data_IF_631031345247
#
_entry.id   IF_631031345247
#
_cell.length_a   1.000
_cell.length_b   1.000
_cell.length_c   1.000
_cell.angle_alpha   90.00
_cell.angle_beta   90.00
_cell.angle_gamma   90.00
#
_symmetry.space_group_name_H-M   'P 1'
#
loop_
_entity.id
_entity.type
_entity.pdbx_description
1 polymer ?
#
# COMPACT_ATOMS: atom_id res chain seq x y z
N UNK A 1 35.79 29.45 16.47
CA UNK A 1 36.53 28.97 15.08
C UNK A 1 35.90 27.75 15.00
N UNK A 2 34.85 27.30 14.53
CA UNK A 2 34.11 26.03 14.69
C UNK A 2 33.55 25.48 13.24
N UNK A 3 33.78 24.51 13.00
CA UNK A 3 33.85 23.64 11.82
C UNK A 3 32.91 22.21 12.23
N UNK A 4 31.84 22.24 12.23
CA UNK A 4 30.52 21.07 12.54
C UNK A 4 30.57 20.32 11.15
N UNK A 5 31.47 19.19 11.40
CA UNK A 5 31.28 18.38 9.72
C UNK A 5 29.47 17.93 10.62
N UNK A 6 28.61 18.47 9.12
CA UNK A 6 27.46 17.40 8.84
C UNK A 6 27.30 16.12 7.50
N UNK A 7 27.70 15.21 8.57
CA UNK A 7 27.74 13.76 7.94
C UNK A 7 26.43 13.27 7.51
N UNK A 8 26.00 13.75 6.08
CA UNK A 8 25.02 13.28 5.43
C UNK A 8 24.51 12.13 4.71
N UNK A 9 23.99 10.59 5.54
CA UNK A 9 23.78 9.51 5.47
C UNK A 9 23.11 9.30 4.25
N UNK A 10 23.74 9.19 2.75
CA UNK A 10 23.26 8.88 1.75
C UNK A 10 22.67 7.60 1.68
N UNK A 11 21.57 7.41 2.46
CA UNK A 11 20.85 5.66 2.40
C UNK A 11 21.02 5.13 0.77
N UNK A 12 21.16 3.53 0.88
CA UNK A 12 21.45 2.97 -0.21
C UNK A 12 20.31 3.40 -1.36
N UNK A 13 20.82 3.49 -2.95
CA UNK A 13 19.48 3.56 -3.86
C UNK A 13 18.43 2.67 -3.32
N UNK A 14 17.53 2.46 -3.45
CA UNK A 14 16.17 2.11 -4.09
C UNK A 14 16.14 1.14 -4.48
N UNK A 15 16.31 -0.70 -4.58
CA UNK A 15 16.59 -1.20 -5.17
C UNK A 15 15.41 -1.13 -6.40
N UNK A 16 15.12 -1.55 -7.55
CA UNK A 16 14.06 -1.87 -8.31
C UNK A 16 13.18 -2.95 -7.43
N UNK A 17 12.17 -3.27 -7.67
CA UNK A 17 11.59 -4.64 -7.29
C UNK A 17 11.92 -5.87 -8.26
N UNK A 18 12.34 -6.79 -7.68
CA UNK A 18 12.54 -7.73 -8.71
C UNK A 18 11.56 -7.85 -9.40
N UNK A 19 11.55 -7.66 -11.42
CA UNK A 19 10.73 -8.27 -12.06
C UNK A 19 9.54 -8.99 -11.62
N UNK A 20 8.65 -9.37 -11.07
CA UNK A 20 8.11 -10.08 -10.64
C UNK A 20 8.00 -11.78 -11.47
N UNK A 21 8.04 -12.73 -11.74
CA UNK A 21 7.23 -13.60 -12.00
C UNK A 21 6.14 -14.10 -12.19
N UNK A 22 5.32 -14.65 -13.13
CA UNK A 22 4.07 -15.03 -12.87
C UNK A 22 3.74 -15.79 -12.44
N UNK A 23 2.76 -16.29 -11.57
CA UNK A 23 2.47 -18.18 -10.87
C UNK A 23 2.40 -18.64 -11.87
N UNK A 24 3.43 -20.20 -12.11
CA UNK A 24 3.18 -21.16 -13.15
C UNK A 24 1.88 -21.95 -12.43
N UNK A 25 0.69 -22.73 -13.31
CA UNK A 25 0.18 -23.23 -12.88
C UNK A 25 0.62 -24.96 -12.58
N UNK A 26 -0.33 -25.39 -12.09
CA UNK A 26 0.42 -26.56 -11.54
C UNK A 26 1.49 -26.96 -10.59
N UNK A 27 2.33 -25.84 -10.32
CA UNK A 27 3.33 -25.49 -9.25
C UNK A 27 3.40 -25.81 -7.67
N UNK A 28 3.72 -26.11 -6.94
CA UNK A 28 4.22 -26.30 -5.77
C UNK A 28 3.04 -25.22 -5.01
N UNK A 29 3.76 -23.75 -5.83
CA UNK A 29 3.18 -22.52 -5.32
C UNK A 29 1.42 -22.99 -5.23
N UNK A 30 0.95 -23.33 -6.43
CA UNK A 30 -0.65 -23.14 -6.69
C UNK A 30 -1.14 -24.25 -5.76
N UNK A 31 -0.25 -25.65 -4.99
CA UNK A 31 -1.04 -26.59 -4.48
C UNK A 31 -0.82 -25.71 -2.85
N UNK A 32 0.49 -25.19 -2.20
CA UNK A 32 0.26 -24.24 -1.04
C UNK A 32 -0.88 -23.22 -0.91
N UNK A 33 -1.30 -22.34 -2.33
CA UNK A 33 -2.36 -21.60 -2.84
C UNK A 33 -3.46 -21.67 -2.06
N UNK A 34 -3.85 -22.90 -2.71
CA UNK A 34 -4.88 -24.12 -3.13
C UNK A 34 -5.14 -23.80 -1.06
N UNK A 35 -4.19 -25.10 -0.56
CA UNK A 35 -4.70 -24.87 1.03
C UNK A 35 -4.43 -24.21 1.12
N UNK A 36 -4.00 -22.76 1.60
CA UNK A 36 -3.77 -21.95 2.72
C UNK A 36 -4.93 -20.87 2.65
N UNK A 37 -5.58 -21.07 1.36
CA UNK A 37 -7.25 -20.26 1.09
C UNK A 37 -7.92 -20.68 1.99
N UNK A 38 -8.27 -22.38 2.35
CA UNK A 38 -8.88 -23.02 2.60
C UNK A 38 -8.82 -22.89 4.52
N UNK A 39 -7.92 -21.37 5.39
CA UNK A 39 -7.99 -20.96 6.32
C UNK A 39 -8.49 -19.79 6.40
N UNK A 40 -9.03 -19.40 5.53
CA UNK A 40 -9.13 -17.80 5.18
C UNK A 40 -11.18 -17.98 5.57
N UNK A 41 -11.73 -17.29 6.93
CA UNK A 41 -12.90 -17.33 7.73
C UNK A 41 -13.40 -17.72 6.24
N UNK A 42 -14.71 -18.58 6.24
CA UNK A 42 -16.13 -18.79 5.10
C UNK A 42 -16.53 -18.02 4.76
N UNK A 43 -17.10 -16.79 5.50
CA UNK A 43 -17.79 -15.49 4.95
C UNK A 43 -17.24 -14.57 4.10
N UNK A 44 -15.95 -14.79 4.22
CA UNK A 44 -14.99 -13.80 3.06
C UNK A 44 -13.88 -14.61 2.45
N UNK A 45 -14.00 -15.73 2.60
CA UNK A 45 -13.08 -16.49 1.71
C UNK A 45 -13.32 -16.64 0.15
N UNK A 46 -13.00 -16.85 -0.86
CA UNK A 46 -13.41 -16.73 -2.19
C UNK A 46 -14.00 -17.82 -2.21
N UNK A 47 -15.24 -17.76 -3.33
CA UNK A 47 -15.55 -18.58 -3.80
C UNK A 47 -14.91 -19.58 -4.58
N UNK A 48 -15.21 -21.06 -5.58
CA UNK A 48 -14.49 -21.69 -6.00
C UNK A 48 -14.20 -21.19 -7.68
N UNK A 49 -15.13 -20.39 -8.42
CA UNK A 49 -15.31 -20.26 -9.54
C UNK A 49 -14.67 -18.71 -9.46
N UNK A 50 -14.77 -17.69 -8.19
CA UNK A 50 -13.62 -16.57 -8.29
C UNK A 50 -12.35 -16.99 -8.22
N UNK A 51 -11.96 -18.48 -7.29
CA UNK A 51 -10.90 -18.91 -6.72
C UNK A 51 -9.77 -19.18 -8.40
N UNK A 52 -10.45 -19.74 -8.97
CA UNK A 52 -9.72 -20.30 -10.02
C UNK A 52 -9.68 -18.95 -11.08
N UNK A 53 -10.31 -17.98 -11.19
CA UNK A 53 -10.01 -16.71 -11.66
C UNK A 53 -8.59 -15.74 -11.31
N UNK A 54 -8.91 -15.98 -9.78
CA UNK A 54 -7.44 -15.42 -8.74
C UNK A 54 -6.33 -16.06 -9.35
N UNK A 55 -5.98 -17.65 -9.74
CA UNK A 55 -5.01 -18.28 -10.12
C UNK A 55 -5.09 -17.87 -11.70
N UNK A 56 -5.81 -18.13 -12.75
CA UNK A 56 -5.84 -17.77 -13.69
C UNK A 56 -4.84 -15.97 -14.18
N UNK A 57 -5.50 -15.02 -12.79
CA UNK A 57 -5.12 -13.95 -13.56
C UNK A 57 -3.75 -13.82 -12.63
N UNK A 58 -3.02 -14.50 -11.85
CA UNK A 58 -1.79 -14.48 -11.14
C UNK A 58 -0.92 -15.38 -12.22
N UNK A 59 -1.34 -16.07 -13.09
CA UNK A 59 -0.83 -17.53 -13.67
C UNK A 59 -0.40 -15.81 -15.45
N UNK A 60 -0.65 -14.97 -15.04
CA UNK A 60 -0.52 -13.89 -16.19
C UNK A 60 -0.05 -12.58 -15.80
N UNK A 61 0.13 -12.08 -14.72
CA UNK A 61 0.15 -10.90 -13.77
C UNK A 61 1.92 -11.03 -13.96
N UNK A 62 2.42 -9.84 -13.96
CA UNK A 62 4.19 -9.89 -13.58
C UNK A 62 4.63 -10.37 -12.44
N UNK A 63 3.88 -9.80 -11.26
CA UNK A 63 3.93 -10.15 -9.84
C UNK A 63 3.36 -11.26 -9.42
N UNK A 64 2.23 -11.90 -10.24
CA UNK A 64 1.98 -13.22 -9.91
C UNK A 64 2.11 -13.98 -9.06
N UNK A 65 3.33 -14.27 -9.24
CA UNK A 65 3.98 -15.44 -8.50
C UNK A 65 4.45 -14.87 -6.63
N UNK A 66 4.99 -13.64 -6.53
CA UNK A 66 5.06 -12.64 -5.41
C UNK A 66 4.09 -12.91 -4.74
N UNK A 67 2.91 -12.82 -5.20
CA UNK A 67 1.34 -12.49 -4.41
C UNK A 67 0.66 -13.59 -4.13
N UNK A 68 0.77 -14.86 -5.23
CA UNK A 68 1.05 -16.32 -4.74
C UNK A 68 1.16 -16.79 -3.60
N UNK A 69 3.00 -16.77 -3.08
CA UNK A 69 3.55 -16.54 -2.32
C UNK A 69 2.82 -16.15 -1.03
N UNK A 70 2.78 -14.70 -0.85
CA UNK A 70 2.47 -14.31 0.50
C UNK A 70 1.02 -14.77 0.54
N UNK A 71 -0.11 -15.15 -0.31
CA UNK A 71 -0.74 -15.45 0.29
C UNK A 71 -1.15 -17.41 0.50
N UNK A 72 -0.16 -17.77 0.07
CA UNK A 72 0.23 -19.33 0.54
C UNK A 72 0.53 -19.31 1.71
N UNK A 73 1.51 -18.38 2.61
CA UNK A 73 1.77 -18.07 3.60
C UNK A 73 0.74 -18.68 4.68
N UNK A 74 -0.26 -18.23 4.30
CA UNK A 74 -1.44 -18.38 5.34
C UNK A 74 -1.65 -17.24 6.24
N UNK A 75 -0.33 -16.41 6.59
CA UNK A 75 -0.17 -15.51 7.56
C UNK A 75 -1.53 -14.06 7.85
N UNK A 76 -2.08 -13.57 6.98
CA UNK A 76 -3.11 -13.26 7.22
C UNK A 76 -4.20 -13.77 7.10
N UNK A 77 -4.80 -14.38 7.12
CA UNK A 77 -6.05 -15.56 6.74
C UNK A 77 -6.95 -15.18 8.39
N UNK A 78 -6.49 -14.65 9.31
CA UNK A 78 -7.09 -14.07 9.74
C UNK A 78 -7.21 -12.60 10.37
N UNK A 79 -6.85 -12.11 9.20
CA UNK A 79 -6.94 -10.72 9.11
C UNK A 79 -8.16 -10.13 8.42
N UNK A 80 -8.83 -9.13 9.32
CA UNK A 80 -10.16 -8.95 8.56
C UNK A 80 -9.87 -8.40 7.07
N UNK A 81 -11.06 -8.84 6.38
CA UNK A 81 -11.38 -8.79 4.80
C UNK A 81 -10.12 -9.05 4.17
N UNK A 82 -9.04 -9.73 4.76
CA UNK A 82 -7.96 -10.23 3.93
C UNK A 82 -8.75 -11.44 2.45
N UNK A 83 -9.93 -12.02 3.17
CA UNK A 83 -10.60 -12.88 1.88
C UNK A 83 -10.97 -12.10 0.68
N UNK A 84 -11.49 -10.47 1.13
CA UNK A 84 -12.15 -9.73 0.10
C UNK A 84 -11.16 -9.10 -0.84
N UNK A 85 -10.13 -9.16 -0.75
CA UNK A 85 -9.15 -8.64 -1.02
C UNK A 85 -8.24 -9.46 -2.16
N UNK A 86 -8.43 -11.31 -1.43
CA UNK A 86 -7.61 -12.14 -2.77
C UNK A 86 -8.66 -12.33 -3.53
N UNK A 87 -10.39 -12.27 -3.24
CA UNK A 87 -11.46 -12.12 -3.77
C UNK A 87 -11.44 -11.36 -5.13
N UNK A 88 -10.45 -10.06 -4.79
CA UNK A 88 -10.45 -8.57 -5.70
C UNK A 88 -9.95 -9.24 -6.65
N UNK A 89 -8.68 -9.60 -6.41
CA UNK A 89 -8.01 -10.49 -7.96
C UNK A 89 -8.49 -11.20 -8.76
N UNK A 90 -9.34 -12.05 -8.50
CA UNK A 90 -10.23 -12.83 -9.62
C UNK A 90 -11.73 -12.12 -10.22
N UNK A 91 -11.23 -10.30 -9.87
CA UNK A 91 -12.74 -9.72 -10.26
C UNK A 91 -12.90 -9.64 -12.00
N UNK A 92 -14.05 -9.70 -12.36
CA UNK A 92 -14.33 -9.53 -13.67
C UNK A 92 -13.35 -8.01 -14.66
N UNK A 93 -13.30 -7.22 -13.79
CA UNK A 93 -12.60 -5.65 -14.41
C UNK A 93 -11.24 -6.03 -13.61
N UNK A 94 -10.45 -6.10 -14.95
CA UNK A 94 -9.37 -5.92 -15.12
C UNK A 94 -8.25 -5.15 -14.02
N UNK A 95 -8.36 -4.16 -13.78
CA UNK A 95 -8.01 -3.40 -13.65
C UNK A 95 -8.23 -3.04 -11.88
N UNK A 96 -8.79 -4.10 -11.27
CA UNK A 96 -8.89 -4.49 -9.96
C UNK A 96 -7.84 -5.32 -9.28
N UNK A 97 -7.02 -5.92 -10.31
CA UNK A 97 -6.02 -6.91 -9.56
C UNK A 97 -4.87 -6.21 -9.25
N UNK A 98 -4.53 -5.09 -9.46
CA UNK A 98 -3.23 -4.31 -9.24
C UNK A 98 -3.61 -3.79 -7.26
N UNK A 99 -4.90 -3.10 -7.34
CA UNK A 99 -4.81 -2.50 -6.13
C UNK A 99 -5.07 -3.66 -4.73
N UNK A 100 -5.48 -4.58 -5.24
CA UNK A 100 -5.35 -6.10 -4.24
C UNK A 100 -4.17 -6.33 -3.98
N UNK A 101 -2.96 -6.86 -5.40
CA UNK A 101 -1.88 -7.01 -5.28
C UNK A 101 -1.15 -6.10 -4.68
N UNK A 102 -0.93 -4.52 -4.68
CA UNK A 102 -0.51 -3.97 -3.28
C UNK A 102 -0.76 -3.94 -2.72
N UNK A 103 -1.75 -3.91 -2.33
CA UNK A 103 -2.18 -4.61 -0.54
C UNK A 103 -1.28 -5.69 -0.10
N UNK A 104 -1.51 -6.61 -1.10
CA UNK A 104 -0.89 -7.73 0.07
C UNK A 104 0.48 -8.15 0.26
N UNK A 105 1.45 -7.14 -1.18
CA UNK A 105 2.59 -6.92 -1.34
C UNK A 105 3.21 -5.92 -0.42
N UNK A 106 2.00 -4.82 0.59
CA UNK A 106 2.78 -3.85 1.13
C UNK A 106 2.73 -4.71 2.54
N UNK A 107 1.52 -5.36 2.85
CA UNK A 107 1.31 -6.05 4.21
C UNK A 107 2.68 -7.52 4.62
N UNK A 108 2.69 -7.30 3.24
CA UNK A 108 4.15 -8.55 3.42
C UNK A 108 5.66 -7.41 3.58
N UNK A 109 5.83 -6.48 3.34
CA UNK A 109 6.71 -5.39 3.47
C UNK A 109 6.86 -5.19 4.85
N UNK A 110 5.50 -5.13 5.52
CA UNK A 110 5.30 -4.58 7.08
C UNK A 110 5.70 -5.83 7.72
N UNK A 111 5.69 -6.83 7.57
CA UNK A 111 5.93 -8.54 7.97
C UNK A 111 6.99 -8.28 8.74
N UNK A 112 8.00 -7.85 7.23
CA UNK A 112 9.54 -8.03 6.58
C UNK A 112 10.20 -7.63 7.48
N UNK A 113 10.00 -6.18 8.08
CA UNK A 113 10.04 -5.12 9.34
C UNK A 113 9.39 -5.15 10.09
N UNK A 114 8.77 -6.55 10.49
CA UNK A 114 8.83 -7.00 12.06
C UNK A 114 7.88 -6.58 12.11
N UNK A 115 6.84 -5.91 11.75
CA UNK A 115 5.24 -5.80 12.23
C UNK A 115 4.47 -7.23 12.36
N UNK A 116 3.89 -7.70 13.15
CA UNK A 116 3.20 -8.48 13.33
C UNK A 116 1.88 -8.76 12.65
N UNK A 117 1.70 -9.86 11.27
CA UNK A 117 0.60 -10.17 10.70
C UNK A 117 -0.38 -9.68 11.27
N UNK A 118 -0.89 -10.75 12.85
CA UNK A 118 -2.06 -10.08 13.44
C UNK A 118 -3.10 -8.80 13.58
N UNK A 119 -1.99 -7.59 13.58
CA UNK A 119 -2.14 -6.44 13.83
C UNK A 119 -2.41 -5.79 12.14
N UNK A 120 -2.30 -6.49 11.53
CA UNK A 120 -2.37 -5.98 9.76
C UNK A 120 -3.88 -6.30 9.33
N UNK A 121 -4.95 -5.49 9.20
CA UNK A 121 -6.27 -5.44 8.59
C UNK A 121 -6.56 -4.95 7.33
N UNK A 122 -7.25 -5.23 6.52
CA UNK A 122 -7.29 -5.03 4.92
C UNK A 122 -8.70 -4.06 4.75
N UNK A 123 -9.12 -3.45 3.84
CA UNK A 123 -10.66 -2.96 3.06
C UNK A 123 -11.10 -2.27 4.25
N UNK A 124 -10.77 -1.51 5.29
CA UNK A 124 -11.45 -1.13 6.58
C UNK A 124 -12.66 -0.07 5.98
N UNK A 125 -13.60 0.38 6.31
CA UNK A 125 -14.45 1.21 5.83
C UNK A 125 -15.73 1.39 7.13
N UNK A 126 -15.11 1.44 8.41
CA UNK A 126 -15.59 1.84 9.34
C UNK A 126 -14.47 3.22 9.83
N UNK A 127 -15.24 4.01 10.28
CA UNK A 127 -16.77 4.45 10.38
C UNK A 127 -17.11 5.04 8.94
N UNK A 128 -18.53 4.92 8.60
CA UNK A 128 -19.24 5.02 7.55
C UNK A 128 -18.48 6.06 6.58
N UNK A 129 -18.41 6.04 5.27
CA UNK A 129 -17.70 6.69 4.77
C UNK A 129 -16.12 7.01 4.57
N UNK A 130 -15.23 6.23 5.85
CA UNK A 130 -13.59 5.79 5.96
C UNK A 130 -13.86 4.50 4.46
N UNK A 131 -12.65 4.67 4.47
CA UNK A 131 -12.11 3.43 2.87
C UNK A 131 -10.28 3.47 2.95
N UNK A 132 -9.73 2.58 3.51
CA UNK A 132 -8.73 2.32 4.25
C UNK A 132 -8.13 0.73 3.29
N UNK A 133 -7.30 0.97 2.52
CA UNK A 133 -6.50 -0.04 1.73
C UNK A 133 -6.02 -1.45 2.84
N UNK A 134 -5.15 -0.91 3.85
CA UNK A 134 -4.93 -1.19 5.28
C UNK A 134 -4.65 -0.65 5.67
N UNK A 135 -5.23 -1.36 7.30
CA UNK A 135 -4.76 -0.91 8.38
C UNK A 135 -3.52 -1.56 9.31
N UNK A 136 -2.96 -1.25 10.85
CA UNK A 136 -1.94 -1.39 11.72
C UNK A 136 -2.81 -0.77 12.38
N UNK A 137 -3.05 -1.41 13.48
CA UNK A 137 -3.31 -1.57 15.05
C UNK A 137 -2.60 -2.24 16.16
N UNK A 138 -1.26 -1.93 16.34
CA UNK A 138 0.06 -3.07 17.04
C UNK A 138 -0.70 -2.32 18.46
N UNK A 139 -0.53 -3.80 19.31
CA UNK A 139 -0.54 -3.28 20.77
C UNK A 139 -0.44 -1.95 21.71
N UNK A 140 1.13 -1.80 21.32
CA UNK A 140 1.66 -0.76 21.53
C UNK A 140 1.94 0.02 20.39
N UNK A 141 1.82 1.55 20.60
CA UNK A 141 2.25 2.87 19.30
C UNK A 141 0.64 3.03 19.31
N UNK A 142 0.30 3.98 18.13
CA UNK A 142 -0.71 4.73 17.72
C UNK A 142 -0.99 3.47 16.34
N UNK A 143 -1.85 3.73 15.73
CA UNK A 143 -2.70 2.76 14.58
C UNK A 143 -2.45 3.37 13.20
N UNK A 144 -1.90 3.27 12.11
CA UNK A 144 -2.07 3.74 11.18
C UNK A 144 -2.67 2.91 10.08
N UNK A 145 -3.01 3.86 8.91
CA UNK A 145 -4.30 3.63 8.30
C UNK A 145 -3.54 4.35 6.72
N UNK A 146 -3.58 3.15 5.92
CA UNK A 146 -2.90 3.17 4.72
C UNK A 146 -4.13 3.42 2.95
N UNK A 147 -3.86 4.48 2.43
CA UNK A 147 -4.70 4.33 1.20
C UNK A 147 -3.35 4.32 0.44
N UNK A 148 -3.59 3.26 -0.60
CA UNK A 148 -2.79 3.21 -1.83
C UNK A 148 -3.14 4.06 -3.13
N UNK A 149 -2.61 4.78 -3.85
CA UNK A 149 -2.57 5.40 -5.30
C UNK A 149 -1.73 4.63 -6.52
N UNK A 150 -2.02 4.21 -7.47
CA UNK A 150 -0.91 4.27 -8.34
C UNK A 150 -1.53 4.86 -9.36
N UNK A 151 -0.73 6.26 -9.85
CA UNK A 151 -0.71 7.09 -10.97
C UNK A 151 -0.06 6.50 -12.30
N UNK A 152 -0.91 7.10 -13.36
CA UNK A 152 -0.32 5.82 -14.44
C UNK A 152 -0.43 7.31 -15.70
N UNK A 153 0.64 7.95 -15.42
CA UNK A 153 1.28 9.11 -16.19
C UNK A 153 0.55 10.34 -16.37
N UNK A 154 -0.14 10.91 -15.46
CA UNK A 154 -1.36 11.95 -15.22
C UNK A 154 -0.85 13.41 -15.50
N UNK A 155 -1.32 13.71 -16.16
CA UNK A 155 -1.39 15.29 -16.62
C UNK A 155 -0.84 16.02 -15.02
N UNK A 156 -1.73 15.70 -14.32
CA UNK A 156 -1.89 16.35 -13.37
C UNK A 156 -1.51 15.57 -11.97
N UNK A 157 -0.23 15.21 -11.67
CA UNK A 157 -0.20 13.96 -10.72
C UNK A 157 -0.65 14.09 -9.24
N UNK A 158 -0.52 15.98 -8.66
CA UNK A 158 -0.41 16.20 -7.58
C UNK A 158 -2.49 16.27 -7.52
N UNK A 159 -3.37 16.81 -8.12
CA UNK A 159 -4.52 16.16 -8.40
C UNK A 159 -5.48 15.11 -8.00
N UNK A 160 -4.33 14.23 -8.83
CA UNK A 160 -5.06 12.85 -8.91
C UNK A 160 -4.67 12.69 -7.09
N UNK A 161 -3.48 12.66 -6.88
CA UNK A 161 -2.90 12.09 -5.70
C UNK A 161 -4.11 13.22 -4.18
N UNK A 162 -4.46 14.29 -4.69
CA UNK A 162 -5.87 15.02 -3.95
C UNK A 162 -7.05 15.07 -4.13
N UNK A 163 -7.64 14.21 -5.37
CA UNK A 163 -8.66 13.71 -5.35
C UNK A 163 -10.08 13.59 -4.17
N UNK A 164 -10.36 15.05 -3.94
CA UNK A 164 -11.12 14.80 -2.66
C UNK A 164 -12.13 13.76 -2.09
N UNK A 165 -12.76 12.73 -2.83
CA UNK A 165 -12.87 11.62 -2.44
C UNK A 165 -11.89 10.80 -1.31
N UNK A 166 -10.96 10.61 -1.76
CA UNK A 166 -9.66 9.98 -1.41
C UNK A 166 -9.37 10.25 0.11
N UNK A 167 -8.98 11.68 -0.17
CA UNK A 167 -8.70 12.36 1.23
C UNK A 167 -9.76 12.20 2.02
N UNK A 168 -11.14 12.37 1.64
CA UNK A 168 -11.67 12.29 2.85
C UNK A 168 -11.79 11.04 3.63
N UNK A 169 -12.12 10.09 2.64
CA UNK A 169 -11.80 8.50 2.59
C UNK A 169 -11.32 8.12 3.78
N UNK A 170 -9.66 8.57 3.68
CA UNK A 170 -8.90 8.51 4.42
C UNK A 170 -8.99 9.39 6.03
N UNK A 171 -9.59 10.67 5.55
CA UNK A 171 -9.44 11.21 7.03
C UNK A 171 -10.71 11.15 7.91
N UNK A 172 -11.59 10.20 7.00
CA UNK A 172 -12.71 9.54 8.41
C UNK A 172 -12.24 8.67 8.89
N UNK A 173 -11.05 8.43 8.73
CA UNK A 173 -11.16 6.80 9.29
C UNK A 173 -10.13 7.02 10.51
N UNK A 174 -10.54 6.32 11.46
CA UNK A 174 -10.63 6.08 13.11
C UNK A 174 -8.95 5.34 13.27
N UNK A 175 -7.81 6.20 12.93
CA UNK A 175 -6.68 5.66 13.03
C UNK A 175 -5.81 7.10 13.68
N UNK A 176 -4.96 6.97 14.19
CA UNK A 176 -4.19 8.05 14.49
C UNK A 176 -3.07 9.22 13.57
N UNK A 177 -2.88 7.91 13.01
CA UNK A 177 -1.72 8.25 11.38
C UNK A 177 -2.34 7.81 10.67
N UNK A 178 -2.81 8.93 9.06
CA UNK A 178 -3.13 8.98 7.71
C UNK A 178 -2.38 8.70 7.11
N UNK A 179 -1.74 8.20 5.73
CA UNK A 179 -0.92 7.86 4.99
C UNK A 179 -1.65 7.44 3.72
N UNK A 180 -0.96 8.40 2.76
CA UNK A 180 -1.64 8.24 1.38
C UNK A 180 -0.36 8.01 0.62
N UNK A 181 -0.01 6.78 0.44
CA UNK A 181 0.95 5.83 -0.46
C UNK A 181 0.93 6.06 -2.08
N UNK A 182 1.73 6.65 -2.56
CA UNK A 182 1.94 6.68 -4.08
C UNK A 182 2.67 6.52 -4.78
N UNK A 183 2.22 5.31 -5.52
CA UNK A 183 3.10 4.99 -6.68
C UNK A 183 3.03 5.11 -8.42
N UNK A 184 4.20 5.07 -9.14
CA UNK A 184 4.10 5.08 -10.56
C UNK A 184 4.15 6.70 -10.31
N UNK A 185 4.52 7.34 -9.67
CA UNK A 185 5.27 8.98 -10.24
C UNK A 185 6.29 8.84 -10.65
N UNK A 186 6.21 10.00 -11.75
CA UNK A 186 7.49 10.17 -12.37
C UNK A 186 8.86 11.50 -12.35
N UNK A 187 9.98 11.09 -12.51
CA UNK A 187 10.69 12.37 -11.56
C UNK A 187 11.83 11.77 -10.68
N UNK A 188 12.55 13.03 -10.29
CA UNK A 188 13.38 12.69 -8.99
C UNK A 188 12.69 13.54 -8.00
N UNK A 189 13.25 13.71 -7.15
CA UNK A 189 12.78 14.53 -5.66
C UNK A 189 12.94 16.18 -6.02
N UNK A 190 14.16 15.95 -6.70
CA UNK A 190 14.19 17.33 -7.30
C UNK A 190 13.08 17.94 -8.10
N UNK A 191 13.07 17.07 -9.18
CA UNK A 191 11.71 17.72 -10.07
C UNK A 191 10.54 18.10 -9.11
N UNK A 192 10.07 17.58 -8.17
CA UNK A 192 8.93 17.59 -7.48
C UNK A 192 9.17 18.57 -6.83
N UNK A 193 10.20 18.82 -6.20
CA UNK A 193 10.84 20.02 -5.65
C UNK A 193 10.33 21.43 -6.24
N UNK A 194 11.15 21.45 -7.49
CA UNK A 194 11.64 22.37 -8.42
C UNK A 194 10.34 22.80 -9.13
N UNK A 195 9.00 21.81 -9.08
CA UNK A 195 8.15 21.76 -9.85
C UNK A 195 6.65 22.69 -8.73
N UNK A 196 6.79 22.55 -7.61
CA UNK A 196 5.69 23.23 -6.61
C UNK A 196 5.22 21.61 -6.20
N UNK A 197 5.05 20.78 -6.61
CA UNK A 197 4.42 19.33 -6.24
C UNK A 197 4.53 19.38 -4.50
N UNK A 198 5.61 19.33 -4.16
CA UNK A 198 5.94 19.39 -3.13
C UNK A 198 5.41 20.17 -2.17
N UNK A 199 5.10 21.80 -2.65
CA UNK A 199 4.26 22.81 -1.25
C UNK A 199 3.04 22.85 -2.05
N UNK A 200 2.67 21.95 -3.09
CA UNK A 200 1.52 21.67 -3.19
C UNK A 200 0.78 20.50 -2.10
N UNK A 201 1.34 20.08 -1.69
CA UNK A 201 0.89 18.88 -1.05
C UNK A 201 1.37 18.47 0.27
N UNK A 202 2.36 19.38 0.71
CA UNK A 202 2.28 20.48 1.66
C UNK A 202 1.52 21.07 2.42
N UNK A 203 0.35 21.96 1.03
CA UNK A 203 -0.30 22.71 1.82
C UNK A 203 -1.93 21.99 2.08
N UNK A 204 -1.94 21.07 1.20
CA UNK A 204 -2.77 19.90 1.61
C UNK A 204 -2.70 19.73 2.93
N UNK A 205 -1.52 19.05 3.31
CA UNK A 205 -1.11 18.72 4.73
C UNK A 205 -1.74 19.53 5.76
N UNK A 206 -1.28 20.73 5.77
CA UNK A 206 -1.67 22.12 6.21
C UNK A 206 -2.71 22.29 6.37
N UNK A 207 -3.79 21.84 5.69
CA UNK A 207 -5.36 22.33 5.37
C UNK A 207 -5.33 23.92 4.64
N UNK A 208 -4.54 24.17 4.00
CA UNK A 208 -4.66 25.24 3.60
C UNK A 208 -5.44 25.17 1.81
N UNK A 209 -5.46 24.08 1.83
CA UNK A 209 -6.19 23.41 0.48
C UNK A 209 -7.76 23.14 1.11
N UNK A 210 -8.05 23.27 2.06
CA UNK A 210 -9.14 22.69 2.76
C UNK A 210 -9.12 21.52 3.66
N UNK A 211 -9.99 21.31 4.97
CA UNK A 211 -9.88 20.06 5.74
C UNK A 211 -9.45 19.08 5.68
N UNK A 212 -10.22 18.79 4.04
CA UNK A 212 -10.01 17.10 3.55
C UNK A 212 -8.94 16.49 3.74
N UNK A 213 -7.53 17.11 3.78
CA UNK A 213 -6.27 16.34 3.78
C UNK A 213 -5.41 17.09 4.69
N UNK A 214 -6.03 18.03 5.52
CA UNK A 214 -4.87 18.31 6.96
C UNK A 214 -4.88 16.88 7.09
N UNK A 215 -3.39 16.57 7.82
CA UNK A 215 -2.62 15.83 9.03
C UNK A 215 -2.57 14.85 7.73
N UNK A 216 -2.84 14.11 6.92
CA UNK A 216 -2.32 13.35 5.60
C UNK A 216 -1.01 13.17 5.96
N UNK A 217 -0.38 12.45 6.14
CA UNK A 217 1.16 12.39 5.39
C UNK A 217 0.85 11.77 3.94
N UNK A 218 2.25 12.02 3.26
CA UNK A 218 2.20 11.83 1.79
C UNK A 218 3.56 10.81 1.85
N UNK A 219 3.70 9.69 0.71
CA UNK A 219 4.82 8.94 0.47
C UNK A 219 4.70 8.39 -0.42
N UNK A 220 5.57 9.29 -1.52
CA UNK A 220 5.78 8.95 -3.00
C UNK A 220 6.70 8.27 -3.62
N UNK A 221 6.89 7.37 -4.21
CA UNK A 221 7.67 7.03 -4.56
C UNK A 221 8.05 7.58 -6.26
N UNK A 222 9.49 7.45 -5.74
CA UNK A 222 10.03 8.60 -7.39
C UNK A 222 11.18 7.41 -7.76
N UNK A 223 11.92 8.00 -9.12
CA UNK A 223 12.85 7.35 -9.48
C UNK A 223 14.14 7.29 -8.70
N UNK A 224 14.49 8.44 -8.06
CA UNK A 224 15.61 8.28 -7.11
C UNK A 224 15.19 8.50 -5.36
N UNK A 225 14.21 7.42 -5.36
CA UNK A 225 13.76 7.28 -3.58
C UNK A 225 12.48 7.65 -3.50
N UNK A 226 12.53 7.63 -1.91
CA UNK A 226 10.77 7.92 -1.74
C UNK A 226 10.72 9.43 -1.20
N UNK A 227 9.36 10.36 -1.36
CA UNK A 227 9.46 11.71 -1.13
C UNK A 227 8.60 11.45 0.06
N UNK A 228 8.97 11.89 1.64
CA UNK A 228 7.61 11.76 2.39
C UNK A 228 7.13 13.44 2.84
N UNK A 229 6.14 13.87 3.05
CA UNK A 229 5.40 15.18 3.22
C UNK A 229 4.94 15.00 4.20
N UNK A 230 4.57 15.53 5.29
CA UNK A 230 5.82 16.31 5.38
C UNK A 230 7.43 15.78 5.75
N UNK A 231 8.56 16.32 5.54
CA UNK A 231 9.89 15.45 6.08
C UNK A 231 9.84 15.22 7.74
N UNK A 232 10.31 14.38 8.18
CA UNK A 232 10.26 13.30 9.44
C UNK A 232 8.79 12.90 10.11
N UNK A 233 7.46 12.54 9.41
CA UNK A 233 6.78 11.77 9.39
C UNK A 233 6.58 10.72 9.84
N UNK A 234 6.41 10.00 10.84
CA UNK A 234 6.10 8.57 11.61
C UNK A 234 5.40 8.06 9.99
N UNK A 235 5.46 6.79 9.30
CA UNK A 235 5.12 6.27 8.39
C UNK A 235 4.33 5.00 8.34
N UNK A 236 5.29 4.79 9.55
CA UNK A 236 4.80 3.05 10.23
C UNK A 236 5.24 2.82 11.44
N UNK A 237 4.78 1.79 12.55
CA UNK A 237 5.28 1.80 13.80
C UNK A 237 6.78 1.52 14.33
N UNK A 238 7.21 0.96 12.87
CA UNK A 238 8.97 0.55 12.97
C UNK A 238 10.16 1.68 11.96
N UNK A 239 9.56 2.82 11.72
CA UNK A 239 10.05 3.76 10.82
C UNK A 239 10.89 3.23 9.62
N UNK A 240 9.80 2.05 9.44
CA UNK A 240 10.66 0.98 8.00
C UNK A 240 10.59 1.58 6.67
N UNK A 241 9.58 2.42 6.56
CA UNK A 241 8.98 3.00 5.35
C UNK A 241 9.81 4.36 4.55
#
# INVERSE_FOLDING_TARGET
>A
MGSGHASGTTGPPAEPLPRGESLTRGSETEIRLREAVKGIPGRTRPKPAVFERVLERLSREPNGQQVAEIIASGKFNQSDEFGTVVSSLGAKKENMYHPGADQIIFAEHLVRSGISPRTIDFEQKIPVGADIDVRISPPEGGSYGYQMKRLNDPIDPVGEITRGKYLLQLARAEVDNHIMLVDGARGTRADWMANGSYEALMEVHQGKRGPKGEGITFVIRLDDGKLVIPPGSKTDPKDSL
#
